data_IF_984112366523
#
_entry.id   IF_984112366523
#
_cell.length_a   1.000
_cell.length_b   1.000
_cell.length_c   1.000
_cell.angle_alpha   90.00
_cell.angle_beta   90.00
_cell.angle_gamma   90.00
#
_symmetry.space_group_name_H-M   'P 1'
#
loop_
_entity.id
_entity.type
_entity.pdbx_description
1 polymer ?
#
# COMPACT_ATOMS: atom_id res chain seq x y z
N UNK A 1 0.10 0.35 26.38
CA UNK A 1 1.08 0.01 25.37
C UNK A 1 -0.08 0.83 24.11
N UNK A 2 0.29 2.31 23.69
CA UNK A 2 -0.56 3.21 22.71
C UNK A 2 -0.41 2.49 21.28
N UNK A 3 -1.29 1.61 21.00
CA UNK A 3 -1.18 1.05 19.78
C UNK A 3 -1.59 2.41 18.69
N UNK A 4 -0.24 2.65 17.21
CA UNK A 4 -0.58 4.11 16.68
C UNK A 4 -1.30 3.33 15.36
N UNK A 5 -2.96 3.78 15.14
CA UNK A 5 -3.65 3.81 14.55
C UNK A 5 -3.05 3.11 13.04
N UNK A 6 -2.06 4.20 12.36
CA UNK A 6 -1.55 4.13 10.93
C UNK A 6 -0.17 3.13 11.22
N UNK A 7 0.27 2.70 12.43
CA UNK A 7 1.41 2.13 12.35
C UNK A 7 0.59 0.39 12.39
N UNK A 8 -0.37 0.49 12.58
CA UNK A 8 -1.26 -0.57 12.73
C UNK A 8 -1.89 -1.42 11.29
N UNK A 9 -2.46 -0.19 10.99
CA UNK A 9 -3.30 0.00 9.47
C UNK A 9 -2.40 -0.24 8.17
N UNK A 10 -0.70 0.21 8.35
CA UNK A 10 0.72 -0.35 7.64
C UNK A 10 0.77 -1.70 7.94
N UNK A 11 0.76 -1.77 9.40
CA UNK A 11 1.35 -3.41 9.18
C UNK A 11 0.26 -4.35 8.64
N UNK A 12 -1.14 -4.13 8.98
CA UNK A 12 -1.83 -4.84 8.49
C UNK A 12 -1.80 -5.06 7.12
N UNK A 13 -1.96 -3.95 6.27
CA UNK A 13 -2.35 -3.95 4.85
C UNK A 13 -0.49 -4.66 3.85
N UNK A 14 0.39 -4.41 4.98
CA UNK A 14 1.20 -5.11 4.25
C UNK A 14 1.10 -6.61 4.73
N UNK A 15 0.83 -7.34 5.50
CA UNK A 15 0.79 -8.51 5.55
C UNK A 15 -0.38 -9.36 5.15
N UNK A 16 -1.11 -8.54 4.51
CA UNK A 16 -2.44 -8.76 3.92
C UNK A 16 -2.02 -9.06 2.25
N UNK A 17 -1.31 -8.26 2.04
CA UNK A 17 -0.55 -8.13 0.41
C UNK A 17 1.09 -8.74 -0.02
N UNK A 18 1.72 -9.09 1.43
CA UNK A 18 2.60 -9.34 0.98
C UNK A 18 3.28 -10.63 -0.03
N UNK A 19 2.28 -11.80 -0.18
CA UNK A 19 2.42 -12.75 -1.51
C UNK A 19 1.40 -12.04 -2.64
N UNK A 20 0.59 -11.18 -2.85
CA UNK A 20 0.40 -10.69 -3.86
C UNK A 20 0.63 -9.90 -4.63
N UNK A 21 1.25 -10.90 -5.98
CA UNK A 21 2.56 -10.32 -7.16
C UNK A 21 1.69 -8.89 -8.03
N UNK A 22 0.07 -8.44 -7.81
CA UNK A 22 -0.31 -7.85 -8.42
C UNK A 22 -0.31 -6.64 -7.02
N UNK A 23 0.06 -6.40 -6.08
CA UNK A 23 0.26 -5.56 -5.15
C UNK A 23 1.12 -5.51 -4.37
N UNK A 24 2.04 -4.03 -4.67
CA UNK A 24 3.26 -3.38 -4.11
C UNK A 24 3.17 -2.49 -3.26
N UNK A 25 3.26 -2.84 -1.93
CA UNK A 25 3.18 -1.50 -0.48
C UNK A 25 4.60 -1.42 -0.55
N UNK A 26 4.74 0.29 -0.29
CA UNK A 26 6.43 0.31 0.11
C UNK A 26 6.11 1.89 1.13
N UNK A 27 6.72 1.77 2.29
CA UNK A 27 6.62 3.51 2.72
C UNK A 27 7.51 4.25 2.16
N UNK A 28 6.24 5.59 2.53
CA UNK A 28 7.24 6.71 1.63
C UNK A 28 8.05 7.63 2.59
N UNK A 29 9.28 7.07 2.44
CA UNK A 29 11.03 7.61 3.25
C UNK A 29 10.66 7.36 4.97
N UNK A 30 10.05 8.05 5.98
CA UNK A 30 11.14 7.60 7.37
C UNK A 30 9.53 7.65 8.11
N UNK A 31 8.45 8.24 7.50
CA UNK A 31 6.77 8.34 8.06
C UNK A 31 6.06 7.64 7.51
N UNK A 32 5.70 7.14 8.72
CA UNK A 32 4.66 5.93 8.69
C UNK A 32 3.20 6.19 8.63
N UNK A 33 2.97 7.84 8.14
CA UNK A 33 2.01 8.42 7.63
C UNK A 33 1.77 8.82 6.08
N UNK A 34 2.72 8.07 4.92
CA UNK A 34 2.47 7.89 3.84
C UNK A 34 3.00 7.03 3.18
N UNK A 35 1.95 6.24 2.67
CA UNK A 35 2.12 4.79 1.82
C UNK A 35 1.97 4.74 0.40
N UNK A 36 3.05 4.36 -0.28
CA UNK A 36 2.98 4.20 -1.99
C UNK A 36 2.61 3.01 -2.11
N UNK A 37 1.43 2.92 -2.73
CA UNK A 37 0.92 1.71 -3.30
C UNK A 37 0.52 1.39 -4.92
N UNK A 38 1.22 0.55 -5.64
CA UNK A 38 1.60 0.22 -6.73
C UNK A 38 0.69 -0.90 -6.90
N UNK A 39 -0.47 -0.82 -8.04
CA UNK A 39 -1.67 -1.92 -8.36
C UNK A 39 -1.05 -2.25 -10.10
N UNK A 40 -0.49 -3.53 -10.16
CA UNK A 40 -0.61 -4.43 -11.54
C UNK A 40 -1.60 -4.86 -12.02
N UNK A 41 -2.11 -4.16 -13.14
CA UNK A 41 -3.03 -4.60 -14.27
C UNK A 41 -3.13 -6.70 -14.02
N UNK A 42 -4.43 -6.71 -13.79
CA UNK A 42 -4.42 -8.22 -14.13
C UNK A 42 -4.74 -8.75 -15.62
N UNK A 43 -3.93 -9.38 -15.54
CA UNK A 43 -3.92 -10.63 -17.58
C UNK A 43 -6.27 -10.58 -17.88
N UNK A 44 -6.13 -10.30 -18.82
CA UNK A 44 -7.57 -10.45 -19.17
C UNK A 44 -8.37 -9.25 -19.64
N UNK A 45 -7.72 -8.30 -18.74
CA UNK A 45 -8.66 -7.01 -18.24
C UNK A 45 -7.77 -5.63 -18.98
N UNK A 46 -8.56 -4.89 -19.53
CA UNK A 46 -7.67 -3.88 -20.73
C UNK A 46 -6.14 -2.91 -19.77
N UNK A 47 -6.27 -3.04 -18.55
CA UNK A 47 -4.99 -2.73 -17.65
C UNK A 47 -3.99 -3.81 -17.48
N UNK A 48 -4.14 -5.21 -18.49
CA UNK A 48 -3.00 -5.89 -18.14
C UNK A 48 -1.40 -5.43 -18.66
N UNK A 49 -0.58 -5.65 -16.97
CA UNK A 49 0.71 -5.03 -16.94
C UNK A 49 0.97 -3.73 -16.93
N UNK A 50 -0.06 -2.73 -16.96
CA UNK A 50 -0.31 -1.83 -16.66
C UNK A 50 0.48 -1.45 -15.02
N UNK A 51 1.09 -0.48 -14.78
CA UNK A 51 1.42 0.05 -13.48
C UNK A 51 0.81 1.35 -12.90
N UNK A 52 0.05 1.03 -11.89
CA UNK A 52 -0.94 2.46 -11.39
C UNK A 52 -0.08 2.92 -9.83
N UNK A 53 0.00 3.53 -9.70
CA UNK A 53 0.66 4.10 -8.82
C UNK A 53 0.16 4.99 -7.73
N UNK A 54 -0.63 5.11 -6.60
CA UNK A 54 -0.67 5.67 -5.39
C UNK A 54 -0.03 6.27 -5.01
N UNK A 55 -0.39 7.74 -4.49
CA UNK A 55 0.31 8.16 -3.19
C UNK A 55 -0.65 8.02 -2.09
N UNK A 56 -0.49 7.05 -0.84
CA UNK A 56 -1.83 7.35 0.20
C UNK A 56 -1.15 8.40 1.63
N UNK A 57 -1.79 9.31 1.69
CA UNK A 57 -1.41 10.68 2.66
C UNK A 57 -2.76 9.90 3.93
N UNK A 58 -2.33 9.08 4.99
CA UNK A 58 -3.23 9.29 6.17
C UNK A 58 -3.25 10.38 6.76
N UNK A 59 -4.88 10.55 7.27
CA UNK A 59 -5.14 12.02 7.85
C UNK A 59 -4.83 12.57 9.03
N UNK A 60 -3.80 13.50 9.40
CA UNK A 60 -3.68 13.95 10.75
C UNK A 60 -5.23 13.67 12.07
N UNK A 61 -4.77 12.88 13.04
CA UNK A 61 -5.64 12.91 13.50
C UNK A 61 -6.87 14.24 13.89
#
# INVERSE_FOLDING_TARGET
MIIIREETDYTEAIESYKNDPYIILEPWGRSIDHLRLTIIGKKGTPYAEGKFIFEIKFPER
#
